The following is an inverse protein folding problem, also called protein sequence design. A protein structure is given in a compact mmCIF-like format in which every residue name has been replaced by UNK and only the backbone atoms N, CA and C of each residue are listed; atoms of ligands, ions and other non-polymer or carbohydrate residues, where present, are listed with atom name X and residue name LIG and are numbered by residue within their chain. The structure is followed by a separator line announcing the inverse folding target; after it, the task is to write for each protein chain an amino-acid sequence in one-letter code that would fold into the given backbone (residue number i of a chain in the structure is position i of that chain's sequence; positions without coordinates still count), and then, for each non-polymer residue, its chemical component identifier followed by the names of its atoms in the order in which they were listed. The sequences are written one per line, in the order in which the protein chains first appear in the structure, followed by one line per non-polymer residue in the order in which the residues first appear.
data_IF_351669544109
#
_entry.id   IF_351669544109
#
_cell.length_a   1.000
_cell.length_b   1.000
_cell.length_c   1.000
_cell.angle_alpha   90.00
_cell.angle_beta   90.00
_cell.angle_gamma   90.00
#
_symmetry.space_group_name_H-M   'P 1'
#
loop_
_entity.id
_entity.type
_entity.pdbx_description
1 polymer ?
#
# COMPACT_ATOMS: atom_id res chain seq x y z
N UNK A 1 1.76 6.78 7.51
CA UNK A 1 0.95 6.82 8.45
C UNK A 1 -0.65 7.81 8.16
N UNK A 2 -1.65 7.20 7.90
CA UNK A 2 -3.07 7.98 7.88
C UNK A 2 -4.24 7.57 8.49
N UNK A 3 -5.24 7.86 8.54
CA UNK A 3 -5.96 7.24 9.79
C UNK A 3 -8.14 7.89 8.30
N UNK A 4 -8.84 7.23 8.88
CA UNK A 4 -10.10 7.17 8.23
C UNK A 4 -10.98 7.24 8.99
N UNK A 5 -12.10 8.69 8.58
CA UNK A 5 -13.36 8.49 9.82
C UNK A 5 -14.60 8.71 8.70
N UNK A 6 -15.20 7.36 8.76
CA UNK A 6 -16.24 6.90 8.12
C UNK A 6 -17.80 7.66 8.51
N UNK A 7 -17.74 9.05 9.21
CA UNK A 7 -19.46 9.66 9.28
C UNK A 7 -19.76 10.04 8.70
N UNK A 8 -21.11 9.48 8.32
CA UNK A 8 -22.08 10.39 6.98
C UNK A 8 -22.28 11.39 7.40
N UNK A 9 -22.85 12.58 6.02
CA UNK A 9 -22.76 12.33 5.02
C UNK A 9 -21.22 12.75 4.77
N UNK A 10 -20.24 12.73 4.96
CA UNK A 10 -18.77 13.47 5.08
C UNK A 10 -17.81 12.73 5.43
N UNK A 11 -17.04 11.16 4.94
CA UNK A 11 -16.41 10.61 5.57
C UNK A 11 -14.62 11.52 4.80
N UNK A 12 -14.06 10.80 6.01
CA UNK A 12 -12.59 12.13 6.02
C UNK A 12 -11.45 10.84 5.82
N UNK A 13 -10.72 11.13 4.99
CA UNK A 13 -9.20 10.13 4.79
C UNK A 13 -8.20 11.58 5.80
N UNK A 14 -7.75 11.30 6.62
CA UNK A 14 -6.29 12.04 7.30
C UNK A 14 -4.59 11.26 6.47
N UNK A 15 -3.48 12.16 6.71
CA UNK A 15 -2.33 11.21 6.39
C UNK A 15 -1.35 12.50 6.94
N UNK A 16 -0.58 12.36 7.49
CA UNK A 16 0.55 12.84 7.55
C UNK A 16 1.41 13.41 6.33
N UNK A 17 0.86 14.97 6.86
CA UNK A 17 1.79 15.45 5.32
C UNK A 17 3.39 15.67 5.68
N UNK A 18 4.20 15.12 6.49
CA UNK A 18 5.48 15.23 6.78
C UNK A 18 6.15 14.14 6.64
N UNK A 19 5.48 13.08 6.00
CA UNK A 19 5.97 11.59 5.12
C UNK A 19 5.87 12.33 3.53
N UNK A 20 6.94 11.04 2.98
CA UNK A 20 7.30 11.51 1.88
C UNK A 20 6.50 11.41 0.77
N UNK A 21 6.21 11.64 -0.46
CA UNK A 21 4.84 11.62 -1.46
C UNK A 21 4.31 10.26 -1.56
N UNK A 22 5.32 9.68 -2.23
CA UNK A 22 5.07 8.02 -2.42
C UNK A 22 4.29 7.82 -1.15
N UNK A 23 5.02 7.49 0.20
CA UNK A 23 3.92 7.14 1.47
C UNK A 23 2.57 7.53 1.73
N UNK A 24 2.48 9.26 1.23
CA UNK A 24 1.49 9.69 1.25
C UNK A 24 0.48 9.07 0.31
N UNK A 25 0.70 9.13 -1.06
CA UNK A 25 0.06 8.05 -1.80
C UNK A 25 -0.72 7.14 -1.67
N UNK A 26 0.19 5.75 -1.28
CA UNK A 26 0.20 4.29 -0.33
C UNK A 26 -1.06 4.88 0.80
N UNK A 27 -0.76 5.58 2.04
CA UNK A 27 -1.61 5.89 2.72
C UNK A 27 -3.11 6.20 2.76
N UNK A 28 -3.57 7.09 1.56
CA UNK A 28 -4.27 7.47 1.11
C UNK A 28 -5.53 6.50 0.24
N UNK A 29 -4.75 5.79 -0.80
CA UNK A 29 -5.28 4.48 -1.31
C UNK A 29 -5.41 3.37 -0.10
N UNK A 30 -4.46 3.18 1.01
CA UNK A 30 -4.82 1.87 2.21
C UNK A 30 -6.20 2.56 3.17
N UNK A 31 -6.48 3.82 3.18
CA UNK A 31 -7.43 4.70 4.36
C UNK A 31 -8.51 4.54 3.17
N UNK A 32 -8.40 5.22 1.90
CA UNK A 32 -9.56 4.86 0.87
C UNK A 32 -10.57 3.62 0.60
N UNK A 33 -9.59 1.97 1.23
CA UNK A 33 -10.03 0.97 1.10
C UNK A 33 -10.59 0.35 2.21
N UNK A 34 -10.41 1.22 3.65
CA UNK A 34 -11.22 0.97 4.72
C UNK A 34 -12.20 1.66 4.94
N UNK A 35 -12.87 2.63 4.18
CA UNK A 35 -13.72 3.21 3.88
C UNK A 35 -14.47 2.69 2.94
N UNK A 36 -14.16 1.76 2.13
CA UNK A 36 -14.85 1.16 0.83
C UNK A 36 -15.20 0.02 1.73
N UNK A 37 -14.82 -0.60 2.92
CA UNK A 37 -15.15 -1.55 3.26
C UNK A 37 -15.81 -1.64 4.43
N UNK A 38 -16.75 -0.04 4.89
CA UNK A 38 -17.10 0.16 5.81
C UNK A 38 -17.04 0.04 7.42
N UNK A 39 -15.51 -0.33 7.26
CA UNK A 39 -14.90 -0.53 8.65
C UNK A 39 -14.22 0.64 9.13
N UNK A 40 -14.49 1.75 9.06
CA UNK A 40 -13.84 3.07 8.81
C UNK A 40 -14.44 3.10 10.29
N UNK A 41 -13.75 3.16 11.70
CA UNK A 41 -14.07 3.62 12.67
C UNK A 41 -12.99 3.56 13.95
N UNK A 42 -11.98 4.51 14.08
CA UNK A 42 -10.75 4.95 14.56
C UNK A 42 -9.94 3.33 14.33
N UNK A 43 -9.04 3.67 13.54
CA UNK A 43 -7.85 2.09 13.62
C UNK A 43 -7.41 2.59 14.70
N UNK A 44 -7.49 2.54 16.17
CA UNK A 44 -6.88 2.87 17.49
C UNK A 44 -5.40 2.54 17.70
N UNK A 45 -4.91 3.77 17.89
CA UNK A 45 -3.48 3.24 18.04
C UNK A 45 -3.15 2.63 19.12
N UNK A 46 -3.48 1.68 19.39
CA UNK A 46 -2.85 0.28 20.26
C UNK A 46 -2.64 -0.84 19.00
N UNK A 47 -1.24 -0.30 18.68
CA UNK A 47 -0.25 -1.80 17.69
C UNK A 47 -0.18 -3.04 18.93
N UNK A 48 -0.61 -2.93 19.43
CA UNK A 48 -0.79 -4.70 20.94
C UNK A 48 -1.38 -5.38 20.75
N UNK A 49 -2.50 -5.38 20.39
CA UNK A 49 -3.41 -6.25 20.60
C UNK A 49 -4.42 -6.09 19.61
N UNK A 50 -4.47 -6.45 18.11
CA UNK A 50 -5.63 -6.08 17.26
C UNK A 50 -6.39 -7.60 17.30
N UNK A 51 -7.48 -7.90 17.39
CA UNK A 51 -8.49 -9.00 16.90
C UNK A 51 -7.65 -9.20 15.24
N UNK A 52 -7.86 -11.01 15.14
CA UNK A 52 -7.53 -11.37 14.33
C UNK A 52 -8.39 -11.03 13.08
N UNK A 53 -9.52 -10.45 12.88
CA UNK A 53 -10.01 -9.89 11.62
C UNK A 53 -9.59 -8.39 11.41
N UNK A 54 -9.43 -7.63 12.24
CA UNK A 54 -8.77 -6.67 12.23
C UNK A 54 -7.02 -6.73 11.05
N UNK A 55 -6.66 -7.25 11.64
CA UNK A 55 -5.04 -7.79 10.82
C UNK A 55 -5.37 -8.04 9.55
N UNK A 56 -6.58 -9.07 9.42
CA UNK A 56 -7.13 -9.56 8.03
C UNK A 56 -7.35 -8.28 6.77
N UNK A 57 -8.03 -7.58 7.72
CA UNK A 57 -8.56 -6.14 6.98
C UNK A 57 -7.19 -5.60 6.66
N UNK A 58 -6.52 -4.87 7.24
CA UNK A 58 -5.32 -4.40 7.46
C UNK A 58 -3.97 -5.14 5.89
N UNK A 59 -4.14 -6.61 6.51
CA UNK A 59 -3.46 -7.15 4.98
C UNK A 59 -4.13 -6.71 3.55
N UNK A 60 -5.59 -7.26 3.65
CA UNK A 60 -6.37 -6.90 2.55
C UNK A 60 -6.07 -5.57 2.03
N UNK A 61 -6.36 -4.19 2.87
CA UNK A 61 -6.29 -3.08 2.72
C UNK A 61 -4.73 -2.92 2.10
N UNK A 62 -3.35 -3.13 2.54
CA UNK A 62 -2.25 -3.43 1.86
C UNK A 62 -1.96 -4.08 0.61
N UNK A 63 -2.50 -5.16 0.90
CA UNK A 63 -2.56 -6.16 -0.82
C UNK A 63 -3.09 -5.21 -1.55
N UNK A 64 -4.59 -4.30 -1.01
CA UNK A 64 -5.07 -3.54 -2.85
C UNK A 64 -4.79 -2.32 -3.11
N UNK A 65 -4.03 -1.35 -1.75
CA UNK A 65 -3.36 -0.96 -2.45
C UNK A 65 -1.85 -0.69 -3.13
N UNK A 66 -1.25 -1.93 -2.53
CA UNK A 66 0.24 -2.12 -3.52
C UNK A 66 -0.46 -2.51 -4.92
N UNK A 67 -1.82 -3.53 -5.13
CA UNK A 67 -2.40 -3.66 -6.32
C UNK A 67 -2.57 -2.28 -7.31
N UNK A 68 -3.14 -1.39 -6.76
CA UNK A 68 -3.84 -0.19 -7.33
C UNK A 68 -2.51 0.24 -7.57
N UNK A 69 -1.57 1.06 -6.74
CA UNK A 69 -0.20 1.56 -7.47
C UNK A 69 0.55 0.79 -8.24
N UNK A 70 0.32 -0.38 -8.14
CA UNK A 70 1.59 -1.56 -9.25
C UNK A 70 0.75 -2.66 -9.74
N UNK A 71 0.00 -2.23 -10.72
CA UNK A 71 -0.96 -3.16 -11.40
C UNK A 71 -0.10 -4.28 -11.43
N UNK A 72 -0.45 -5.57 -11.71
CA UNK A 72 0.31 -6.86 -11.65
C UNK A 72 0.49 -6.97 -13.29
N UNK A 73 -0.27 -6.72 -14.56
CA UNK A 73 0.05 -7.00 -15.63
C UNK A 73 1.19 -6.06 -16.01
N UNK A 74 1.15 -4.49 -15.89
CA UNK A 74 2.10 -3.74 -16.00
C UNK A 74 3.66 -4.09 -15.32
N UNK A 75 3.75 -4.43 -13.85
CA UNK A 75 4.99 -5.05 -13.56
C UNK A 75 5.43 -5.90 -13.99
N UNK A 76 4.74 -7.20 -14.41
CA UNK A 76 5.46 -8.35 -15.23
C UNK A 76 5.62 -8.11 -16.89
N UNK A 77 5.43 -6.81 -17.31
CA UNK A 77 5.30 -6.26 -18.83
C UNK A 77 6.94 -5.18 -18.10
N UNK A 78 7.38 -5.30 -17.21
CA UNK A 78 8.73 -4.24 -17.33
C UNK A 78 9.88 -5.13 -17.35
N UNK A 79 10.68 -4.49 -18.30
CA UNK A 79 12.38 -5.09 -18.72
C UNK A 79 13.29 -5.83 -17.96
N UNK A 80 13.12 -5.20 -16.33
CA UNK A 80 13.74 -5.49 -15.32
C UNK A 80 12.73 -6.74 -15.00
N UNK A 81 11.79 -7.23 -14.97
CA UNK A 81 11.20 -8.29 -14.40
C UNK A 81 10.83 -9.55 -15.11
N UNK A 82 10.81 -9.20 -16.57
CA UNK A 82 10.63 -9.76 -18.17
C UNK A 82 12.36 -10.75 -17.93
N UNK A 83 13.41 -10.19 -17.69
CA UNK A 83 14.52 -10.55 -17.80
C UNK A 83 14.96 -11.70 -16.49
N UNK A 84 14.67 -11.08 -15.30
CA UNK A 84 14.66 -12.06 -14.06
C UNK A 84 14.39 -13.15 -14.18
N UNK A 85 16.09 -14.01 -13.79
CA UNK A 85 16.14 -15.39 -13.56
C UNK A 85 15.10 -15.94 -12.39
N UNK A 86 13.88 -16.39 -12.27
CA UNK A 86 12.94 -16.90 -11.26
C UNK A 86 13.79 -17.77 -9.99
N UNK A 87 14.07 -17.09 -9.33
CA UNK A 87 14.79 -17.99 -8.03
C UNK A 87 16.08 -17.28 -7.34
N UNK A 88 16.66 -16.09 -8.40
CA UNK A 88 17.42 -15.16 -7.95
C UNK A 88 16.83 -13.99 -7.38
N UNK A 89 18.12 -13.35 -6.48
CA UNK A 89 17.49 -11.58 -6.18
C UNK A 89 17.23 -10.77 -7.10
N UNK A 90 16.12 -10.08 -7.26
CA UNK A 90 16.34 -9.32 -8.21
C UNK A 90 17.49 -7.55 -7.79
N UNK A 91 18.09 -7.22 -8.71
CA UNK A 91 19.69 -6.52 -8.60
C UNK A 91 18.82 -5.06 -7.82
N UNK A 92 19.55 -4.38 -6.74
CA UNK A 92 19.19 -3.41 -6.74
C UNK A 92 19.22 -2.08 -6.96
N UNK A 93 19.72 -2.20 -8.33
CA UNK A 93 19.50 -0.84 -9.51
C UNK A 93 18.01 -1.14 -10.24
N UNK A 94 17.94 -2.45 -10.25
CA UNK A 94 16.66 -2.64 -11.12
C UNK A 94 15.36 -2.52 -10.44
N UNK A 95 15.13 -2.78 -8.53
CA UNK A 95 14.24 -2.53 -8.01
C UNK A 95 14.34 -0.73 -7.52
N UNK A 96 15.29 -0.08 -7.62
CA UNK A 96 15.46 1.16 -7.61
C UNK A 96 14.82 2.18 -8.66
N UNK A 97 14.42 1.77 -9.75
CA UNK A 97 13.56 1.34 -11.20
C UNK A 97 12.95 1.47 -11.49
N UNK A 98 11.94 0.28 -11.15
CA UNK A 98 10.60 -0.07 -10.62
C UNK A 98 10.22 0.98 -9.83
N UNK A 99 10.57 1.63 -8.23
CA UNK A 99 10.66 2.65 -7.21
C UNK A 99 10.17 3.82 -7.88
N UNK A 100 10.85 4.08 -8.59
CA UNK A 100 10.76 5.50 -9.55
C UNK A 100 10.07 5.62 -10.41
N UNK A 101 9.17 4.61 -11.28
CA UNK A 101 8.37 4.18 -12.10
C UNK A 101 7.23 3.76 -11.88
N UNK A 102 7.08 3.48 -10.51
CA UNK A 102 5.91 3.21 -9.83
C UNK A 102 5.36 4.55 -8.56
N UNK A 103 6.33 5.41 -8.45
CA UNK A 103 6.42 6.02 -7.43
C UNK A 103 5.88 5.66 -5.85
N UNK A 104 6.99 4.12 -5.50
CA UNK A 104 6.47 3.51 -4.71
C UNK A 104 7.78 3.06 -3.80
N UNK A 105 7.97 2.61 -2.74
CA UNK A 105 8.57 2.10 -1.88
C UNK A 105 8.99 1.04 -2.22
N UNK A 106 10.51 0.58 -1.72
CA UNK A 106 11.04 -0.53 -1.94
C UNK A 106 10.38 -1.77 -1.49
N UNK A 107 9.65 -1.69 -0.67
CA UNK A 107 8.93 -2.66 0.07
C UNK A 107 7.67 -2.87 -0.43
N UNK A 108 6.89 -2.29 -1.49
CA UNK A 108 5.92 -2.42 -1.83
C UNK A 108 6.14 -2.84 -3.37
N UNK A 109 7.42 -2.30 -3.54
CA UNK A 109 7.41 -3.03 -4.90
C UNK A 109 8.06 -4.85 -4.66
N UNK A 110 8.77 -5.02 -3.81
CA UNK A 110 9.20 -6.42 -3.29
C UNK A 110 8.00 -7.32 -2.81
N UNK A 111 6.80 -6.53 -2.50
CA UNK A 111 5.80 -7.51 -2.17
C UNK A 111 4.60 -7.95 -2.58
N UNK A 112 4.73 -7.14 -4.24
CA UNK A 112 4.28 -7.12 -5.13
C UNK A 112 4.23 -8.37 -6.22
#
# INVERSE_FOLDING_TARGET
RGFSLMDLPLPVISVNRSEWPQARIFSILHEYIHLMLRQGGLCDFIEYNRALEEQRVEIFCNRVAGAVLIPKNELLNEPEIRQHIPGEEIDEYDVKRLCRRYFSSREVILRR
#
